data_IF_655743855679
#
_entry.id   IF_655743855679
#
_cell.length_a   1.000
_cell.length_b   1.000
_cell.length_c   1.000
_cell.angle_alpha   90.00
_cell.angle_beta   90.00
_cell.angle_gamma   90.00
#
_symmetry.space_group_name_H-M   'P 1'
#
loop_
_entity.id
_entity.type
_entity.pdbx_description
1 polymer ?
#
# COMPACT_ATOMS: atom_id res chain seq x y z
N UNK A 1 26.30 26.18 -23.65
CA UNK A 1 25.98 26.30 -22.67
C UNK A 1 24.31 26.70 -22.75
N UNK A 2 23.60 25.60 -22.61
CA UNK A 2 22.46 26.01 -22.51
C UNK A 2 21.53 25.73 -21.13
N UNK A 3 21.00 27.26 -20.59
CA UNK A 3 19.83 27.63 -19.38
C UNK A 3 18.25 27.13 -19.60
N UNK A 4 18.12 25.70 -19.31
CA UNK A 4 16.70 25.77 -19.20
C UNK A 4 15.59 26.28 -17.68
N UNK A 5 15.66 27.71 -17.95
CA UNK A 5 14.59 27.89 -17.03
C UNK A 5 13.25 26.67 -16.78
N UNK A 6 12.95 26.04 -15.86
CA UNK A 6 12.09 25.32 -15.48
C UNK A 6 11.18 25.88 -14.42
N UNK A 7 9.89 26.74 -15.00
CA UNK A 7 8.84 27.29 -14.05
C UNK A 7 7.80 26.41 -13.83
N UNK A 8 8.02 25.99 -12.48
CA UNK A 8 6.89 25.16 -11.60
C UNK A 8 5.75 25.99 -11.15
N UNK A 9 4.77 26.09 -11.24
CA UNK A 9 3.29 26.30 -10.20
C UNK A 9 3.23 25.41 -9.80
N UNK A 10 2.73 25.47 -8.48
CA UNK A 10 2.63 24.45 -7.35
C UNK A 10 1.50 25.24 -6.91
N UNK A 11 0.03 24.61 -7.14
CA UNK A 11 -0.80 24.66 -7.09
C UNK A 11 -1.66 23.56 -6.61
N UNK A 12 -1.02 23.04 -5.11
CA UNK A 12 -2.29 21.55 -4.40
C UNK A 12 -3.52 22.04 -3.94
N UNK A 13 -4.75 21.50 -4.99
CA UNK A 13 -5.86 21.28 -5.04
C UNK A 13 -6.54 20.21 -4.72
N UNK A 14 -6.19 20.83 -3.07
CA UNK A 14 -7.09 19.35 -2.44
C UNK A 14 -8.46 19.07 -2.63
N UNK A 15 -8.84 17.80 -3.44
CA UNK A 15 -10.24 17.90 -4.10
C UNK A 15 -10.62 15.77 -3.53
N UNK A 16 -11.20 15.68 -2.50
CA UNK A 16 -11.68 14.22 -2.25
C UNK A 16 -12.92 14.53 -1.25
N UNK A 17 -13.88 15.11 -1.92
CA UNK A 17 -15.37 15.21 -1.21
C UNK A 17 -15.73 14.05 -1.59
N UNK A 18 -15.32 12.67 -0.78
CA UNK A 18 -16.30 11.50 -1.46
C UNK A 18 -17.37 11.50 -0.42
N UNK A 19 -18.72 11.95 -0.90
CA UNK A 19 -20.13 12.44 -0.50
C UNK A 19 -20.32 10.66 -0.81
N UNK A 20 -20.65 9.51 0.62
CA UNK A 20 -21.03 8.57 0.05
C UNK A 20 -22.69 8.56 0.20
N UNK A 21 -22.83 8.39 -1.20
CA UNK A 21 -24.61 8.54 -0.77
C UNK A 21 -25.02 6.89 -0.39
N UNK A 22 -25.34 7.22 0.72
CA UNK A 22 -26.25 6.14 1.62
C UNK A 22 -27.45 6.00 0.37
N UNK A 23 -27.53 4.77 -0.27
CA UNK A 23 -29.06 4.02 -0.27
C UNK A 23 -30.07 4.35 1.22
N UNK A 24 -30.91 4.96 1.47
CA UNK A 24 -31.73 4.76 1.79
C UNK A 24 -33.05 3.49 1.46
N UNK A 25 -32.49 2.01 1.69
CA UNK A 25 -33.47 0.87 1.75
C UNK A 25 -34.73 0.86 3.15
N UNK A 26 -35.69 1.40 3.12
CA UNK A 26 -36.36 0.65 4.26
C UNK A 26 -37.38 -0.43 3.97
N UNK A 27 -36.92 -1.65 4.90
CA UNK A 27 -37.60 -2.79 4.58
C UNK A 27 -38.33 -3.08 5.97
N UNK A 28 -38.78 -3.40 6.43
CA UNK A 28 -39.74 -3.71 7.51
C UNK A 28 -39.93 -5.72 7.42
N UNK A 29 -38.87 -6.37 8.41
CA UNK A 29 -39.10 -7.62 8.51
C UNK A 29 -39.67 -7.53 10.27
N UNK A 30 -40.66 -8.48 9.75
CA UNK A 30 -40.74 -8.73 10.97
C UNK A 30 -40.53 -10.22 11.35
N UNK A 31 -39.67 -10.28 12.60
CA UNK A 31 -39.26 -11.60 12.78
C UNK A 31 -38.24 -11.76 14.12
N UNK A 32 -38.97 -12.69 14.93
CA UNK A 32 -38.67 -13.08 16.44
C UNK A 32 -37.19 -13.00 16.46
N UNK A 33 -36.62 -12.60 17.61
CA UNK A 33 -35.58 -12.79 18.53
C UNK A 33 -35.11 -13.89 18.65
N UNK A 34 -33.93 -13.90 17.75
CA UNK A 34 -32.39 -14.69 17.68
C UNK A 34 -31.36 -13.94 17.55
N UNK A 35 -30.48 -13.99 18.36
CA UNK A 35 -29.35 -12.91 17.90
C UNK A 35 -28.28 -13.93 17.10
N UNK A 36 -28.61 -12.50 16.69
CA UNK A 36 -27.55 -12.74 15.00
C UNK A 36 -25.96 -12.49 15.28
N UNK A 37 -25.18 -13.56 14.86
CA UNK A 37 -23.56 -13.11 15.10
C UNK A 37 -23.51 -11.69 14.51
N UNK A 38 -22.36 -11.11 15.13
CA UNK A 38 -22.15 -9.58 14.57
C UNK A 38 -21.16 -10.16 13.24
N UNK A 39 -21.68 -8.98 12.50
CA UNK A 39 -20.88 -8.67 10.96
C UNK A 39 -19.38 -9.10 11.08
N UNK A 40 -18.83 -9.86 10.27
CA UNK A 40 -17.33 -10.13 9.86
C UNK A 40 -16.56 -9.04 9.78
N UNK A 41 -15.32 -8.67 10.49
CA UNK A 41 -14.39 -8.33 9.42
C UNK A 41 -13.40 -6.87 9.56
N UNK A 42 -14.37 -5.83 10.70
CA UNK A 42 -13.62 -4.47 10.36
C UNK A 42 -12.97 -4.14 11.46
N UNK A 43 -13.12 -4.62 12.83
CA UNK A 43 -11.71 -4.80 13.66
C UNK A 43 -10.84 -5.47 13.82
N UNK A 44 -10.83 -6.89 13.12
CA UNK A 44 -10.05 -7.27 13.12
C UNK A 44 -8.52 -6.68 11.88
N UNK A 45 -8.98 -6.32 10.64
CA UNK A 45 -8.37 -5.74 9.70
C UNK A 45 -7.74 -5.05 10.10
N UNK A 46 -8.51 -3.77 10.79
CA UNK A 46 -7.91 -2.24 11.12
C UNK A 46 -6.64 -2.49 11.72
N UNK A 47 -6.67 -3.49 12.73
CA UNK A 47 -5.56 -4.17 13.77
C UNK A 47 -4.42 -5.10 13.03
N UNK A 48 -4.66 -5.48 11.86
CA UNK A 48 -3.78 -6.17 11.24
C UNK A 48 -2.72 -4.85 10.35
N UNK A 49 -4.04 -4.20 9.58
CA UNK A 49 -2.94 -2.82 9.43
C UNK A 49 -2.32 -2.29 9.86
N UNK A 50 -2.71 -1.72 10.97
CA UNK A 50 -1.89 -0.91 12.09
C UNK A 50 -0.50 -1.50 12.58
N UNK A 51 -1.07 -3.01 12.75
CA UNK A 51 0.37 -3.55 13.50
C UNK A 51 1.49 -3.96 12.45
N UNK A 52 1.15 -4.38 10.82
CA UNK A 52 1.68 -4.27 9.75
C UNK A 52 2.75 -2.96 9.82
N UNK A 53 2.14 -1.75 9.86
CA UNK A 53 2.37 -0.44 9.52
C UNK A 53 3.57 -0.09 10.60
N UNK A 54 3.06 -0.21 11.78
CA UNK A 54 3.78 0.14 12.79
C UNK A 54 4.96 -0.72 13.26
N UNK A 55 4.79 -1.91 12.47
CA UNK A 55 6.12 -3.00 12.63
C UNK A 55 7.18 -2.02 11.62
N UNK A 56 7.04 -1.87 10.55
CA UNK A 56 7.36 -0.93 9.21
C UNK A 56 8.34 0.44 9.69
N UNK A 57 7.46 1.14 10.79
CA UNK A 57 7.77 2.41 11.59
C UNK A 57 8.49 2.38 12.31
N UNK A 58 8.63 1.35 13.48
CA UNK A 58 9.45 1.23 14.40
C UNK A 58 10.53 0.53 13.97
N UNK A 59 10.69 -0.31 13.03
CA UNK A 59 12.15 -0.32 12.75
C UNK A 59 12.84 -0.03 11.49
N UNK A 60 12.26 1.21 10.98
CA UNK A 60 13.11 2.05 10.43
C UNK A 60 14.12 2.14 10.37
N UNK A 61 14.87 2.42 11.61
CA UNK A 61 16.83 2.32 11.73
C UNK A 61 16.95 0.88 11.83
N UNK A 62 16.67 0.00 11.52
CA UNK A 62 17.38 -1.03 11.15
C UNK A 62 17.16 -1.22 9.37
N UNK A 63 18.30 -1.20 8.75
CA UNK A 63 18.59 -1.55 7.19
C UNK A 63 17.88 -3.12 7.14
N UNK A 64 16.96 -3.63 6.88
CA UNK A 64 17.02 -4.71 6.58
C UNK A 64 15.83 -5.66 7.48
N UNK A 65 15.01 -4.26 8.18
CA UNK A 65 13.95 -5.36 9.06
C UNK A 65 13.13 -6.23 8.29
N UNK A 66 13.08 -5.83 6.95
CA UNK A 66 11.73 -6.88 6.34
C UNK A 66 12.59 -8.17 6.72
N UNK A 67 13.90 -8.75 6.07
CA UNK A 67 14.75 -9.42 6.34
C UNK A 67 13.90 -10.63 7.27
N UNK A 68 13.88 -10.23 8.58
CA UNK A 68 13.08 -10.77 9.75
C UNK A 68 11.65 -11.21 9.43
N UNK A 69 11.10 -11.01 8.58
CA UNK A 69 9.62 -11.19 7.80
C UNK A 69 9.58 -12.33 6.96
N UNK A 70 10.80 -12.52 6.10
CA UNK A 70 10.77 -13.66 5.11
C UNK A 70 11.08 -15.11 5.44
N UNK A 71 9.46 -15.27 5.01
CA UNK A 71 8.93 -16.75 5.36
C UNK A 71 8.33 -16.89 6.61
N UNK A 72 7.97 -15.82 7.96
CA UNK A 72 7.45 -15.79 8.68
C UNK A 72 5.76 -16.12 8.49
N UNK A 73 5.65 -17.58 9.23
CA UNK A 73 4.28 -17.40 9.69
C UNK A 73 3.19 -16.73 10.14
N UNK A 74 3.79 -15.65 11.01
CA UNK A 74 2.46 -15.18 11.86
C UNK A 74 2.36 -13.87 10.50
N UNK A 75 3.47 -13.06 10.40
CA UNK A 75 3.66 -12.07 8.94
C UNK A 75 2.49 -12.71 8.30
N UNK A 76 2.88 -13.83 7.49
CA UNK A 76 1.49 -14.26 6.11
C UNK A 76 0.40 -14.07 6.91
N UNK A 77 0.36 -14.99 8.11
CA UNK A 77 -1.09 -14.66 8.15
C UNK A 77 -1.57 -13.28 8.05
N UNK A 78 -0.90 -12.42 8.75
CA UNK A 78 -1.24 -11.24 8.63
C UNK A 78 -1.33 -10.46 7.47
N UNK A 79 -0.81 -11.47 6.37
CA UNK A 79 -1.10 -10.21 5.21
C UNK A 79 -2.09 -11.20 4.49
N UNK A 80 -2.39 -12.46 4.66
CA UNK A 80 -3.67 -12.91 4.14
C UNK A 80 -5.04 -12.60 5.05
N UNK A 81 -4.71 -11.63 6.06
CA UNK A 81 -5.98 -10.87 6.84
C UNK A 81 -6.31 -9.71 5.84
N UNK A 82 -5.62 -9.01 5.29
CA UNK A 82 -5.40 -7.98 4.78
C UNK A 82 -6.28 -7.91 3.14
N UNK A 83 -7.41 -7.06 2.54
CA UNK A 83 -7.39 -6.87 1.08
C UNK A 83 -6.05 -6.19 0.29
N UNK A 84 -6.29 -6.48 -0.78
CA UNK A 84 -5.19 -5.79 -1.61
C UNK A 84 -5.20 -4.07 -1.71
N UNK A 85 -6.13 -3.44 -1.42
CA UNK A 85 -6.85 -2.48 -1.27
C UNK A 85 -5.74 -1.57 0.26
N UNK A 86 -5.91 -2.72 1.25
CA UNK A 86 -5.37 -2.00 2.08
C UNK A 86 -4.05 -2.20 2.65
N UNK A 87 -3.25 -3.43 1.76
CA UNK A 87 -1.76 -3.71 1.55
C UNK A 87 -1.57 -2.12 0.63
N UNK A 88 -2.04 -2.19 -0.88
CA UNK A 88 -1.89 -0.84 -1.00
C UNK A 88 -1.44 0.55 -0.53
N UNK A 89 -3.10 0.35 0.68
CA UNK A 89 -2.98 1.77 1.49
C UNK A 89 -1.68 1.81 2.19
N UNK A 90 -1.19 0.91 2.56
CA UNK A 90 0.15 0.54 3.43
C UNK A 90 1.32 1.46 2.49
N UNK A 91 1.75 0.47 1.67
CA UNK A 91 2.51 1.11 0.53
C UNK A 91 2.87 2.77 0.35
N UNK A 92 1.44 3.05 0.31
CA UNK A 92 1.34 4.45 -0.64
C UNK A 92 1.52 5.59 1.24
N UNK A 93 0.92 4.81 2.45
CA UNK A 93 1.33 6.06 3.62
C UNK A 93 2.99 5.60 3.47
N UNK A 94 3.65 4.54 3.99
CA UNK A 94 4.93 4.49 4.10
C UNK A 94 5.72 5.01 3.06
N UNK A 95 5.33 5.30 1.35
CA UNK A 95 6.08 5.71 0.77
C UNK A 95 6.04 7.67 1.21
N UNK A 96 5.19 7.81 2.25
CA UNK A 96 5.09 9.41 2.13
C UNK A 96 5.98 9.64 4.02
N UNK A 97 5.66 8.39 5.18
CA UNK A 97 6.31 8.42 6.40
C UNK A 97 7.61 7.81 6.68
N UNK A 98 7.72 6.54 5.88
CA UNK A 98 9.27 6.62 5.63
C UNK A 98 9.39 5.44 4.22
N UNK A 99 9.91 6.83 3.78
CA UNK A 99 10.86 5.87 2.27
C UNK A 99 11.72 4.42 2.18
N UNK A 100 12.26 4.44 3.48
CA UNK A 100 13.39 2.85 3.03
C UNK A 100 12.28 1.61 3.79
N UNK A 101 11.11 1.66 4.64
CA UNK A 101 10.43 1.34 4.83
C UNK A 101 9.36 0.94 3.68
N UNK A 102 8.83 2.00 3.12
CA UNK A 102 7.99 1.63 1.68
C UNK A 102 8.89 0.73 0.36
N UNK A 103 9.98 0.66 0.53
CA UNK A 103 10.75 -0.08 -0.34
C UNK A 103 11.01 -1.78 0.11
N UNK A 104 11.41 -1.44 1.58
CA UNK A 104 11.45 -2.37 2.27
C UNK A 104 9.79 -3.86 1.97
N UNK A 105 9.12 -2.80 2.92
CA UNK A 105 7.68 -3.91 2.40
C UNK A 105 7.10 -4.25 1.02
N UNK A 106 7.61 -3.00 0.08
CA UNK A 106 7.18 -3.78 -1.59
C UNK A 106 7.65 -4.66 -2.02
N UNK A 107 9.02 -4.49 -1.67
CA UNK A 107 9.55 -5.68 -2.30
C UNK A 107 9.60 -7.05 -1.57
N UNK A 108 9.65 -6.89 -0.13
CA UNK A 108 9.54 -7.81 0.43
C UNK A 108 8.44 -8.75 -0.02
N UNK A 109 6.88 -8.00 -0.20
CA UNK A 109 5.70 -8.90 -0.39
C UNK A 109 5.41 -8.85 -1.72
N UNK A 110 6.60 -8.48 -2.74
CA UNK A 110 6.54 -8.96 -4.16
C UNK A 110 7.53 -10.53 -4.24
N UNK A 111 8.37 -10.42 -3.77
CA UNK A 111 9.71 -11.37 -3.74
C UNK A 111 9.48 -12.29 -3.00
N UNK A 112 8.86 -12.75 -1.64
CA UNK A 112 8.40 -13.61 -0.47
C UNK A 112 7.61 -13.72 -0.71
N UNK A 113 6.24 -13.22 -0.73
CA UNK A 113 4.97 -13.74 -0.98
C UNK A 113 4.29 -13.55 -2.06
N UNK A 114 5.07 -13.39 -3.32
CA UNK A 114 4.58 -13.52 -4.59
C UNK A 114 3.32 -12.40 -4.88
N UNK A 115 3.32 -11.12 -3.47
CA UNK A 115 2.23 -10.20 -3.77
C UNK A 115 2.23 -9.39 -5.27
N UNK A 116 0.97 -9.45 -6.30
CA UNK A 116 1.35 -8.48 -7.07
C UNK A 116 0.83 -7.12 -6.82
N UNK A 117 1.92 -5.99 -6.80
CA UNK A 117 1.25 -4.67 -6.69
C UNK A 117 0.48 -3.72 -7.96
N UNK A 118 -0.30 -3.29 -7.70
CA UNK A 118 -1.02 -2.52 -8.25
C UNK A 118 -0.15 -1.44 -9.29
N UNK A 119 -0.41 -0.80 -10.41
CA UNK A 119 -0.02 0.22 -10.67
C UNK A 119 0.46 1.44 -10.05
N UNK A 120 -0.36 1.93 -9.34
CA UNK A 120 -0.01 3.00 -7.98
C UNK A 120 0.78 3.01 -7.04
N UNK A 121 1.08 1.69 -6.57
CA UNK A 121 1.83 1.14 -6.16
C UNK A 121 3.87 0.94 -6.05
N UNK A 122 3.42 0.62 -8.25
CA UNK A 122 4.80 0.61 -8.44
C UNK A 122 5.12 2.18 -8.64
N UNK A 123 4.48 2.59 -9.01
CA UNK A 123 4.37 4.75 -9.48
C UNK A 123 5.18 5.46 -7.94
N UNK A 124 4.61 5.04 -6.66
CA UNK A 124 4.85 5.49 -5.91
C UNK A 124 6.57 5.13 -4.89
N UNK A 125 6.72 3.75 -5.47
CA UNK A 125 8.10 2.87 -5.12
C UNK A 125 8.97 3.77 -6.06
N UNK A 126 8.37 3.89 -7.54
CA UNK A 126 9.59 4.75 -8.71
C UNK A 126 9.82 5.97 -8.02
N UNK A 127 8.49 6.73 -7.30
CA UNK A 127 8.94 8.26 -7.01
C UNK A 127 9.78 8.19 -5.41
N UNK A 128 9.75 7.22 -4.75
CA UNK A 128 10.70 7.07 -4.05
C UNK A 128 11.99 6.60 -4.25
N UNK A 129 12.45 5.78 -5.23
CA UNK A 129 13.62 5.90 -5.70
C UNK A 129 14.31 6.78 -6.63
N UNK A 130 13.22 7.56 -7.43
CA UNK A 130 13.83 9.16 -7.44
C UNK A 130 14.51 10.04 -7.09
N UNK A 131 12.94 9.74 -5.49
CA UNK A 131 13.85 11.12 -4.56
C UNK A 131 14.47 10.74 -3.59
N UNK A 132 15.06 9.29 -3.26
CA UNK A 132 16.73 8.98 -2.97
C UNK A 132 17.82 8.63 -4.21
N UNK A 133 17.67 9.51 -5.48
CA UNK A 133 18.51 9.44 -6.54
C UNK A 133 18.68 7.87 -6.97
N UNK A 134 18.31 6.74 -6.43
CA UNK A 134 18.61 5.72 -6.38
C UNK A 134 18.24 5.32 -8.06
N UNK A 135 19.07 5.90 -9.15
CA UNK A 135 18.71 5.82 -10.63
C UNK A 135 18.74 4.52 -11.29
N UNK A 136 19.79 4.04 -10.74
CA UNK A 136 19.90 2.45 -11.20
C UNK A 136 18.77 1.51 -10.78
N UNK A 137 18.33 1.38 -10.05
CA UNK A 137 17.02 0.49 -9.43
C UNK A 137 16.19 1.28 -9.68
N UNK A 138 15.97 2.53 -9.84
CA UNK A 138 14.24 2.95 -10.57
C UNK A 138 14.73 2.40 -12.36
N UNK A 139 15.47 2.82 -12.87
CA UNK A 139 15.49 2.54 -14.26
C UNK A 139 15.21 1.01 -14.56
N UNK A 140 15.19 0.16 -13.56
CA UNK A 140 15.23 -1.98 -13.68
C UNK A 140 13.85 -1.96 -12.74
N UNK A 141 13.37 -0.91 -12.12
CA UNK A 141 11.66 -1.18 -12.40
C UNK A 141 10.40 -0.28 -12.54
N UNK A 142 11.31 0.52 -13.54
CA UNK A 142 10.02 1.26 -14.62
C UNK A 142 9.84 -0.01 -15.41
N UNK A 143 11.37 -0.47 -16.02
CA UNK A 143 11.37 -1.43 -17.13
C UNK A 143 10.30 -2.56 -16.83
N UNK A 144 10.37 -3.01 -15.95
CA UNK A 144 9.62 -3.98 -15.18
C UNK A 144 8.30 -4.09 -15.54
N UNK A 145 7.78 -2.87 -14.94
CA UNK A 145 6.19 -2.05 -15.04
C UNK A 145 6.07 -2.20 -16.30
N UNK A 146 6.65 -1.37 -17.29
CA UNK A 146 6.34 -1.71 -18.78
C UNK A 146 6.03 -2.58 -19.06
N UNK A 147 6.80 -4.10 -18.67
CA UNK A 147 6.93 -5.28 -19.36
C UNK A 147 5.49 -5.61 -18.86
N UNK A 148 5.42 -5.62 -17.71
CA UNK A 148 3.99 -6.27 -17.17
C UNK A 148 2.56 -5.58 -17.94
N UNK A 149 2.52 -4.43 -18.34
CA UNK A 149 1.75 -3.71 -18.89
C UNK A 149 2.08 -3.98 -20.17
N UNK A 150 2.54 -4.47 -20.86
CA UNK A 150 3.05 -4.72 -22.25
C UNK A 150 2.15 -6.45 -22.66
N UNK A 151 2.61 -7.11 -21.18
CA UNK A 151 2.22 -8.39 -21.49
C UNK A 151 0.58 -8.33 -21.12
N UNK A 152 -0.33 -7.42 -20.83
CA UNK A 152 -1.50 -7.19 -20.38
C UNK A 152 -2.19 -8.35 -19.14
N UNK A 153 -0.89 -8.41 -18.18
CA UNK A 153 -1.27 -9.07 -16.70
C UNK A 153 -1.74 -7.99 -16.10
#
# INVERSE_FOLDING_TARGET
MLRITLKSPLKSRLISALRHHIPSFSTANLAVDHPEPPPPTTTTTRAAVSRIFNFFLQNHCTKGSAKLLRGDPCFKISILELDSSEIEDIVEKLSFENSESALEFFFLLRNDYGFNHSRASHIAVAHVLAKKQRFRALKIHLQHLVQQEEMGL
#
